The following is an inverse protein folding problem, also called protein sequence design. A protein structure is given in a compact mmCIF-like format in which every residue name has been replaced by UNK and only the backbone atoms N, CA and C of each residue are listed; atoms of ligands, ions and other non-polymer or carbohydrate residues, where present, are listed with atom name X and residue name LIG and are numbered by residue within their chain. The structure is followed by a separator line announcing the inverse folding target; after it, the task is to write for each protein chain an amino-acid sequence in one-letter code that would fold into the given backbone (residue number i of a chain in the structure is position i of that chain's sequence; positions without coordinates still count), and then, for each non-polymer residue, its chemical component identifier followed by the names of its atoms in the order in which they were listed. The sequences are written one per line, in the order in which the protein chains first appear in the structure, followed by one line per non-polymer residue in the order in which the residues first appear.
data_IF_254100919453
#
_entry.id   IF_254100919453
#
_cell.length_a   1.000
_cell.length_b   1.000
_cell.length_c   1.000
_cell.angle_alpha   90.00
_cell.angle_beta   90.00
_cell.angle_gamma   90.00
#
_symmetry.space_group_name_H-M   'P 1'
#
loop_
_entity.id
_entity.type
_entity.pdbx_description
1 polymer ?
#
# COMPACT_ATOMS: atom_id res chain seq x y z
N UNK A 1 -3.82 -12.28 26.53
CA UNK A 1 -2.80 -11.85 25.48
C UNK A 1 -3.24 -13.13 24.21
N UNK A 2 -3.46 -12.59 23.10
CA UNK A 2 -3.67 -12.65 21.42
C UNK A 2 -2.80 -13.83 21.90
N UNK A 3 -2.74 -15.42 20.79
CA UNK A 3 -2.18 -16.40 20.40
C UNK A 3 -1.01 -15.11 19.49
N UNK A 4 -1.62 -14.57 18.85
CA UNK A 4 -0.56 -13.53 18.29
C UNK A 4 0.75 -12.67 18.69
N UNK A 5 -0.24 -12.19 20.15
CA UNK A 5 0.98 -11.48 20.61
C UNK A 5 2.29 -12.21 21.71
N UNK A 6 1.76 -13.59 22.10
CA UNK A 6 2.54 -14.61 22.59
C UNK A 6 4.00 -14.79 21.29
N UNK A 7 3.24 -15.28 20.31
CA UNK A 7 4.34 -15.48 19.10
C UNK A 7 5.21 -14.48 18.51
N UNK A 8 4.54 -13.25 18.57
CA UNK A 8 5.28 -11.94 17.62
C UNK A 8 6.35 -11.87 18.97
N UNK A 9 6.45 -11.81 20.17
CA UNK A 9 7.02 -10.99 21.64
C UNK A 9 7.43 -9.96 20.93
N UNK A 10 6.55 -8.92 20.41
CA UNK A 10 6.65 -7.66 20.19
C UNK A 10 5.36 -7.05 19.82
N UNK A 11 5.34 -5.75 20.11
CA UNK A 11 3.74 -4.88 19.78
C UNK A 11 3.65 -5.23 18.27
N UNK A 12 2.55 -5.43 17.91
CA UNK A 12 2.30 -5.32 16.49
C UNK A 12 0.93 -4.61 15.95
N UNK A 13 0.91 -3.22 16.21
CA UNK A 13 -0.48 -2.38 16.25
C UNK A 13 -0.71 -2.67 14.45
N UNK A 14 -2.23 -2.54 14.42
CA UNK A 14 -2.63 -2.86 13.23
C UNK A 14 -4.27 -2.91 12.85
N UNK A 15 -4.23 -2.44 11.60
CA UNK A 15 -5.70 -1.32 11.59
C UNK A 15 -6.00 -2.08 9.98
N UNK A 16 -7.24 -1.51 9.77
CA UNK A 16 -7.73 -2.04 8.23
C UNK A 16 -8.05 -1.09 8.10
N UNK A 17 -7.18 -0.46 6.41
CA UNK A 17 -7.26 0.25 5.25
C UNK A 17 -7.17 0.29 4.17
N UNK A 18 -7.09 0.77 2.99
CA UNK A 18 -6.54 0.73 1.77
C UNK A 18 -6.00 2.28 1.40
N UNK A 19 -4.99 2.28 0.26
CA UNK A 19 -4.82 3.11 -0.18
C UNK A 19 -4.31 2.76 -1.38
N UNK A 20 -4.17 3.60 -2.81
CA UNK A 20 -3.95 3.43 -4.54
C UNK A 20 -2.39 3.86 -4.48
N UNK A 21 -1.41 3.84 -3.01
CA UNK A 21 -0.35 4.48 -3.14
C UNK A 21 0.72 3.83 -3.06
N UNK A 22 0.62 2.58 -3.29
CA UNK A 22 1.56 1.19 -2.86
C UNK A 22 1.19 0.06 -4.18
N UNK A 23 2.68 -0.95 -5.00
CA UNK A 23 2.68 -1.65 -5.76
C UNK A 23 1.74 -2.86 -5.34
N UNK A 24 1.39 -2.70 -4.20
CA UNK A 24 0.11 -3.83 -3.85
C UNK A 24 -1.44 -3.34 -4.90
N UNK A 25 -1.53 -2.49 -5.02
CA UNK A 25 -2.78 -1.95 -5.37
C UNK A 25 -3.65 -2.34 -6.56
N UNK A 26 -3.15 -3.14 -7.46
CA UNK A 26 -3.57 -3.91 -8.45
C UNK A 26 -3.78 -5.00 -8.02
N UNK A 27 -3.41 -5.65 -7.36
CA UNK A 27 -3.56 -7.09 -6.43
C UNK A 27 -4.36 -6.81 -5.35
N UNK A 28 -5.01 -5.78 -4.57
CA UNK A 28 -6.30 -5.58 -4.35
C UNK A 28 -7.23 -5.18 -4.85
N UNK A 29 -7.20 -4.92 -6.21
CA UNK A 29 -8.62 -4.87 -6.61
C UNK A 29 -8.51 -6.05 -7.59
N UNK A 30 -7.83 -6.89 -7.71
CA UNK A 30 -7.81 -8.51 -8.50
C UNK A 30 -8.03 -9.26 -6.85
N UNK A 31 -8.70 -8.50 -5.99
CA UNK A 31 -9.21 -9.47 -4.56
C UNK A 31 -7.97 -10.04 -4.31
N UNK A 32 -6.90 -10.13 -4.20
CA UNK A 32 -5.78 -10.37 -3.46
C UNK A 32 -5.62 -9.93 -2.16
N UNK A 33 -5.90 -10.65 -0.83
CA UNK A 33 -5.30 -10.37 0.33
C UNK A 33 -3.86 -9.03 0.21
N UNK A 34 -4.10 -7.90 0.87
CA UNK A 34 -2.67 -7.35 1.45
C UNK A 34 -2.43 -6.79 2.24
N UNK A 35 -1.63 -6.74 2.45
CA UNK A 35 -1.15 -6.35 3.66
C UNK A 35 0.26 -4.71 3.36
N UNK A 36 0.11 -3.96 3.90
CA UNK A 36 1.14 -2.87 4.34
C UNK A 36 1.94 -2.80 5.69
N UNK A 37 3.01 -2.45 6.11
CA UNK A 37 3.18 -2.31 7.35
C UNK A 37 4.16 -0.81 6.96
N UNK A 38 4.49 -0.16 8.41
CA UNK A 38 5.40 1.10 8.65
C UNK A 38 5.31 1.46 9.84
N UNK A 39 6.14 2.09 10.14
CA UNK A 39 5.87 2.90 11.38
C UNK A 39 4.72 3.54 12.01
N UNK A 40 4.20 2.78 12.96
CA UNK A 40 2.76 3.06 13.46
C UNK A 40 2.93 4.69 14.37
N UNK A 41 4.27 5.61 14.77
CA UNK A 41 4.59 6.46 15.33
C UNK A 41 4.23 7.84 14.48
N UNK A 42 4.81 6.96 13.53
CA UNK A 42 5.40 8.20 12.02
C UNK A 42 3.85 8.30 11.23
N UNK A 43 3.02 7.11 11.45
CA UNK A 43 1.56 7.70 10.92
C UNK A 43 1.23 8.77 12.18
N UNK A 44 0.87 8.61 13.17
CA UNK A 44 0.63 9.44 14.60
C UNK A 44 1.27 10.83 13.88
N UNK A 45 2.82 11.20 14.08
CA UNK A 45 3.14 12.10 14.22
C UNK A 45 3.84 12.88 13.12
N UNK A 46 3.98 12.14 11.89
CA UNK A 46 4.52 12.56 10.70
C UNK A 46 3.60 13.41 9.82
N UNK A 47 4.09 14.96 9.51
CA UNK A 47 3.45 15.91 8.63
C UNK A 47 3.88 15.34 6.91
N UNK A 48 3.26 14.21 6.18
CA UNK A 48 4.13 14.38 5.06
C UNK A 48 4.68 13.31 5.08
N UNK A 49 5.34 13.20 3.77
CA UNK A 49 7.07 12.05 3.45
C UNK A 49 8.35 12.04 4.02
N UNK A 50 8.59 13.05 5.12
CA UNK A 50 9.98 13.26 5.81
C UNK A 50 10.82 13.36 4.65
N UNK A 51 12.03 12.96 4.27
CA UNK A 51 13.34 13.25 3.75
C UNK A 51 12.76 12.91 2.07
N UNK A 52 11.35 11.62 1.85
CA UNK A 52 11.13 11.08 0.57
C UNK A 52 10.45 11.97 -0.49
N UNK A 53 11.82 11.55 -1.77
CA UNK A 53 11.68 12.47 -2.63
C UNK A 53 12.19 13.70 -3.11
N UNK A 54 13.53 13.88 -1.80
CA UNK A 54 14.05 15.06 -2.13
C UNK A 54 15.34 14.55 -1.99
N UNK A 55 16.64 15.85 -2.74
CA UNK A 55 17.91 14.99 -2.46
C UNK A 55 18.03 14.49 -0.75
N UNK A 56 17.99 14.93 0.06
CA UNK A 56 18.08 14.45 1.45
C UNK A 56 17.84 12.63 1.79
N UNK A 57 16.74 12.06 1.02
CA UNK A 57 16.54 10.97 1.35
C UNK A 57 18.17 10.44 0.80
N UNK A 58 18.29 10.12 2.34
CA UNK A 58 20.04 9.64 2.20
C UNK A 58 20.10 8.48 3.43
N UNK A 59 21.34 7.86 3.59
CA UNK A 59 21.42 6.94 4.52
C UNK A 59 21.68 7.37 5.73
N UNK A 60 22.11 8.28 5.97
CA UNK A 60 22.41 8.92 7.86
C UNK A 60 21.15 9.33 7.94
N UNK A 61 19.67 9.17 7.28
CA UNK A 61 18.64 9.30 8.02
C UNK A 61 18.07 8.24 8.22
N UNK A 62 18.78 7.01 8.36
CA UNK A 62 18.06 5.48 8.60
C UNK A 62 18.44 5.52 9.85
N UNK A 63 17.75 4.94 11.53
CA UNK A 63 18.26 4.41 12.33
C UNK A 63 18.69 2.99 12.24
N UNK A 64 19.51 2.67 12.45
CA UNK A 64 20.00 1.17 12.03
C UNK A 64 19.53 0.19 13.18
N UNK A 65 18.99 1.19 14.64
CA UNK A 65 18.22 -0.23 15.33
C UNK A 65 16.68 -0.54 14.95
N UNK A 66 16.04 0.70 14.31
CA UNK A 66 14.47 0.59 14.09
C UNK A 66 14.64 0.17 12.56
N UNK A 67 15.72 -0.47 12.06
CA UNK A 67 15.75 -0.80 10.69
C UNK A 67 15.74 -2.64 11.33
N UNK A 68 17.06 -2.63 12.06
CA UNK A 68 17.32 -4.28 12.35
C UNK A 68 15.92 -4.76 13.18
N UNK A 69 14.91 -3.46 13.79
CA UNK A 69 13.73 -4.38 14.52
C UNK A 69 12.73 -4.25 13.72
N UNK A 70 12.78 -3.71 13.03
CA UNK A 70 11.70 -3.59 11.86
C UNK A 70 12.02 -4.91 11.15
N UNK A 71 12.84 -5.48 10.49
CA UNK A 71 13.66 -6.87 10.13
C UNK A 71 13.22 -7.54 10.78
N UNK A 72 13.40 -7.90 12.18
CA UNK A 72 12.83 -9.04 12.91
C UNK A 72 11.53 -8.97 13.19
N UNK A 73 11.40 -8.21 13.42
CA UNK A 73 9.46 -8.07 13.52
C UNK A 73 8.69 -8.60 12.03
N UNK A 74 9.00 -7.85 10.89
CA UNK A 74 8.37 -8.50 9.84
C UNK A 74 8.67 -9.94 9.72
N UNK A 75 10.08 -10.51 9.57
CA UNK A 75 10.64 -12.07 9.78
C UNK A 75 9.99 -13.27 10.25
N UNK A 76 9.27 -12.65 11.49
CA UNK A 76 8.66 -13.34 12.65
C UNK A 76 7.20 -13.58 11.96
N UNK A 77 6.30 -12.40 11.57
CA UNK A 77 5.08 -11.94 10.76
C UNK A 77 5.04 -12.83 9.87
N UNK A 78 6.09 -12.89 8.97
CA UNK A 78 5.74 -13.62 7.82
C UNK A 78 5.88 -14.94 7.95
N UNK A 79 7.13 -15.45 8.71
CA UNK A 79 6.92 -16.66 9.43
C UNK A 79 5.33 -17.64 9.76
N UNK A 80 5.12 -16.58 10.49
CA UNK A 80 3.58 -16.70 11.38
C UNK A 80 2.77 -16.97 10.31
N UNK A 81 2.52 -15.69 9.20
CA UNK A 81 1.70 -16.01 8.01
C UNK A 81 1.91 -17.24 7.33
N UNK A 82 3.18 -17.72 7.07
CA UNK A 82 3.33 -18.55 6.28
C UNK A 82 2.94 -19.84 6.89
N UNK A 83 2.76 -20.15 7.82
CA UNK A 83 2.49 -21.86 8.77
C UNK A 83 1.37 -21.58 9.41
N UNK A 84 0.22 -20.58 9.07
CA UNK A 84 -0.84 -20.37 9.50
C UNK A 84 -1.64 -21.67 8.81
N UNK A 85 -1.77 -22.55 9.65
CA UNK A 85 -2.87 -23.92 8.96
C UNK A 85 -4.33 -23.00 8.54
N UNK A 86 -4.73 -22.41 9.36
CA UNK A 86 -5.85 -21.50 9.20
C UNK A 86 -6.12 -20.23 8.77
N UNK A 87 -6.05 -20.23 7.21
CA UNK A 87 -5.87 -19.09 7.01
C UNK A 87 -7.31 -18.63 6.60
N UNK A 88 -7.64 -17.40 7.73
CA UNK A 88 -8.88 -16.86 7.75
C UNK A 88 -8.94 -15.35 6.87
N UNK A 89 -8.07 -14.85 6.04
CA UNK A 89 -8.34 -13.93 4.99
C UNK A 89 -9.33 -14.52 4.05
N UNK A 90 -10.73 -13.97 3.58
CA UNK A 90 -11.18 -14.50 2.22
C UNK A 90 -10.54 -13.24 1.68
N UNK A 91 -10.85 -13.99 -0.36
CA UNK A 91 -10.98 -13.00 -1.47
C UNK A 91 -12.25 -11.82 -1.01
N UNK A 92 -12.35 -10.86 -1.06
CA UNK A 92 -13.27 -10.05 -1.29
C UNK A 92 -13.79 -9.94 -2.94
N UNK A 93 -15.30 -9.96 -2.98
CA UNK A 93 -15.96 -9.79 -4.23
C UNK A 93 -15.49 -8.34 -4.45
N UNK A 94 -15.99 -8.20 -5.95
CA UNK A 94 -15.61 -6.84 -6.65
C UNK A 94 -16.84 -5.47 -5.87
N UNK A 95 -17.68 -6.27 -5.53
CA UNK A 95 -18.51 -4.99 -4.73
C UNK A 95 -17.95 -4.74 -3.29
N UNK A 96 -17.42 -5.62 -2.70
CA UNK A 96 -16.62 -5.54 -1.20
C UNK A 96 -15.72 -4.76 -1.45
N UNK A 97 -15.17 -4.74 -2.48
CA UNK A 97 -13.80 -3.93 -3.32
C UNK A 97 -14.08 -2.62 -2.99
N UNK A 98 -14.93 -2.44 -3.98
CA UNK A 98 -15.86 -1.00 -4.42
C UNK A 98 -16.12 -0.50 -3.39
N UNK A 99 -16.83 -0.86 -2.51
CA UNK A 99 -17.66 -0.06 -1.06
C UNK A 99 -16.53 0.67 -0.21
N UNK A 100 -15.56 -0.75 -0.48
CA UNK A 100 -14.66 -0.52 0.68
C UNK A 100 -13.76 0.44 0.50
N UNK A 101 -13.54 1.19 -0.95
CA UNK A 101 -12.64 1.93 -1.29
C UNK A 101 -13.42 3.10 -1.25
N UNK A 102 -14.66 3.25 -1.75
CA UNK A 102 -16.20 4.30 -1.59
C UNK A 102 -15.76 4.89 0.26
N UNK A 103 -15.60 4.29 0.93
CA UNK A 103 -15.98 4.68 2.40
C UNK A 103 -14.27 4.60 3.30
N UNK A 104 -13.50 4.50 2.05
CA UNK A 104 -12.00 5.18 2.29
C UNK A 104 -11.69 6.27 1.62
N UNK A 105 -12.70 6.98 0.62
CA UNK A 105 -12.59 8.07 0.38
C UNK A 105 -11.39 8.27 -0.93
N UNK A 106 -11.47 7.14 -1.45
CA UNK A 106 -10.85 6.70 -2.64
C UNK A 106 -11.41 6.88 -3.97
N UNK A 107 -12.36 6.70 -4.15
CA UNK A 107 -13.35 6.30 -5.56
C UNK A 107 -13.52 7.84 -6.14
N UNK A 108 -12.66 8.73 -6.04
CA UNK A 108 -12.23 10.27 -6.58
C UNK A 108 -10.94 10.24 -7.05
N UNK A 109 -9.70 9.59 -6.40
CA UNK A 109 -8.55 9.26 -6.23
C UNK A 109 -8.43 8.68 -7.69
N UNK A 110 -9.13 6.94 -7.89
CA UNK A 110 -9.47 6.17 -9.01
C UNK A 110 -9.78 6.93 -9.76
N UNK A 111 -10.99 7.36 -10.13
CA UNK A 111 -11.73 8.00 -11.12
C UNK A 111 -10.19 9.29 -12.34
N UNK A 112 -9.42 9.65 -11.06
CA UNK A 112 -8.41 11.09 -11.41
C UNK A 112 -7.76 10.19 -12.59
N UNK A 113 -7.33 8.99 -12.75
CA UNK A 113 -6.29 8.34 -13.72
C UNK A 113 -6.94 8.20 -14.70
N UNK A 114 -8.27 8.34 -14.79
CA UNK A 114 -9.33 8.24 -16.03
C UNK A 114 -9.75 9.65 -16.41
N UNK A 115 -9.55 10.33 -16.07
CA UNK A 115 -9.60 11.83 -15.94
C UNK A 115 -8.82 12.60 -16.53
N UNK A 116 -7.37 11.90 -16.08
CA UNK A 116 -5.93 12.61 -16.36
C UNK A 116 -5.65 12.18 -18.21
N UNK A 117 -5.92 10.96 -18.20
CA UNK A 117 -5.71 10.10 -19.56
C UNK A 117 -7.13 10.83 -20.49
N UNK A 118 -8.40 11.11 -20.13
CA UNK A 118 -9.03 11.93 -21.06
C UNK A 118 -8.78 13.35 -21.30
N UNK A 119 -8.34 13.74 -20.63
CA UNK A 119 -7.92 15.19 -20.33
C UNK A 119 -6.32 14.97 -21.44
N UNK A 120 -5.18 14.00 -21.49
CA UNK A 120 -4.09 14.47 -22.20
C UNK A 120 -4.48 13.91 -23.47
N UNK A 121 -5.41 13.00 -23.91
CA UNK A 121 -6.20 12.49 -25.32
C UNK A 121 -6.55 14.09 -25.90
N UNK A 122 -6.70 15.25 -25.49
CA UNK A 122 -6.97 16.57 -26.15
C UNK A 122 -5.79 17.17 -26.75
N UNK A 123 -4.57 16.44 -26.44
CA UNK A 123 -3.57 18.01 -26.17
C UNK A 123 -3.30 17.47 -28.10
N UNK A 124 -3.03 18.59 -28.75
CA UNK A 124 -2.41 18.36 -29.69
C UNK A 124 -1.09 17.68 -30.46
N UNK A 125 -0.17 17.22 -29.73
CA UNK A 125 0.64 16.32 -29.68
C UNK A 125 1.41 15.68 -28.18
N UNK A 126 1.67 14.56 -28.60
CA UNK A 126 2.05 13.57 -27.47
C UNK A 126 3.44 12.97 -27.13
N UNK A 127 3.73 13.37 -26.38
CA UNK A 127 5.57 12.55 -26.53
C UNK A 127 5.01 10.60 -26.06
N UNK A 128 5.93 10.15 -27.12
CA UNK A 128 6.10 8.65 -27.10
C UNK A 128 5.45 7.54 -25.95
N UNK A 129 5.98 7.84 -25.17
CA UNK A 129 5.61 7.12 -23.48
C UNK A 129 4.28 7.78 -23.20
N UNK A 130 3.83 9.26 -22.98
CA UNK A 130 2.47 9.42 -23.01
C UNK A 130 1.68 8.71 -23.85
N UNK A 131 1.81 8.77 -24.85
CA UNK A 131 1.24 8.06 -25.88
C UNK A 131 0.53 6.26 -25.60
N UNK A 132 2.17 6.15 -25.31
CA UNK A 132 1.83 4.36 -24.51
C UNK A 132 0.81 3.86 -23.31
N UNK A 133 1.68 5.29 -22.20
CA UNK A 133 0.66 5.20 -21.10
C UNK A 133 -0.84 5.26 -21.34
N UNK A 134 -1.08 6.05 -21.96
CA UNK A 134 -3.10 6.62 -22.78
C UNK A 134 -3.24 5.55 -23.28
N UNK A 135 -3.05 5.07 -23.84
CA UNK A 135 -3.59 3.85 -25.00
C UNK A 135 -3.12 2.26 -24.76
N UNK A 136 -2.41 2.09 -23.51
CA UNK A 136 -2.08 0.88 -22.22
C UNK A 136 -3.33 0.64 -21.22
N UNK A 137 -4.03 -0.48 -21.62
CA UNK A 137 -5.05 -0.96 -20.88
C UNK A 137 -4.92 -0.02 -19.33
N UNK A 138 -5.56 0.92 -18.84
CA UNK A 138 -5.41 0.70 -17.53
C UNK A 138 -5.84 -0.54 -16.46
N UNK A 139 -4.67 -1.25 -16.31
CA UNK A 139 -4.55 -2.60 -15.92
C UNK A 139 -4.94 -2.29 -13.63
N UNK A 140 -5.51 -0.63 -14.19
CA UNK A 140 -5.88 -0.07 -12.75
C UNK A 140 -7.22 0.35 -12.81
#
# INVERSE_FOLDING_TARGET
MDKCDKEMKAEMPYYQRVGPYSDHWPFYLRSVPCGSGGDPETIRTSTGRGFGHSKYDTVDKVDLEYLRLAAANYTRFLFRVANEDKWMAKRKTQKEIQEFIKKQGYDQTVQLADRVKAYIKTWPEMHPETKVWVEGKSEW
#
